data_IF_065878496040
#
_entry.id   IF_065878496040
#
_cell.length_a   1.000
_cell.length_b   1.000
_cell.length_c   1.000
_cell.angle_alpha   90.00
_cell.angle_beta   90.00
_cell.angle_gamma   90.00
#
_symmetry.space_group_name_H-M   'P 1'
#
loop_
_entity.id
_entity.type
_entity.pdbx_description
1 polymer ?
#
# COMPACT_ATOMS: atom_id res chain seq x y z
N UNK A 1 -0.09 -25.22 11.03
CA UNK A 1 0.53 -23.85 10.69
C UNK A 1 0.02 -22.58 11.11
N UNK A 2 0.18 -21.93 11.35
CA UNK A 2 -0.48 -20.80 11.87
C UNK A 2 -0.97 -20.31 10.19
N UNK A 3 -2.32 -19.07 10.35
CA UNK A 3 -2.68 -18.63 9.67
C UNK A 3 -2.41 -17.55 8.70
N UNK A 4 -1.55 -17.20 7.54
CA UNK A 4 -1.05 -16.22 7.03
C UNK A 4 -2.57 -15.16 6.47
N UNK A 5 -2.21 -14.16 6.27
CA UNK A 5 -3.28 -13.32 5.77
C UNK A 5 -2.59 -12.23 4.55
N UNK A 6 -3.02 -11.93 3.42
CA UNK A 6 -2.36 -11.44 2.58
C UNK A 6 -3.68 -10.25 2.05
N UNK A 7 -3.16 -9.14 2.31
CA UNK A 7 -4.34 -7.78 1.47
C UNK A 7 -3.64 -7.49 0.34
N UNK A 8 -4.48 -7.54 -0.59
CA UNK A 8 -3.78 -6.76 -2.34
C UNK A 8 -4.25 -5.30 -2.75
N UNK A 9 -3.59 -4.74 -2.73
CA UNK A 9 -3.77 -3.45 -3.10
C UNK A 9 -4.07 -3.16 -4.73
N UNK A 10 -5.13 -2.61 -5.30
CA UNK A 10 -4.96 -2.60 -6.73
C UNK A 10 -4.70 -1.19 -7.05
N UNK A 11 -4.45 -0.69 -8.40
CA UNK A 11 -3.75 0.29 -8.87
C UNK A 11 -5.07 1.34 -9.25
N UNK A 12 -4.81 2.41 -9.77
CA UNK A 12 -5.77 3.73 -10.04
C UNK A 12 -6.82 2.97 -11.04
N UNK A 13 -8.02 3.30 -11.44
CA UNK A 13 -8.78 2.02 -12.56
C UNK A 13 -9.00 1.29 -12.19
N UNK A 14 -8.63 0.04 -11.56
CA UNK A 14 -8.38 -1.31 -11.48
C UNK A 14 -9.74 -1.52 -10.52
N UNK A 15 -9.47 -2.93 -9.96
CA UNK A 15 -10.43 -3.92 -9.15
C UNK A 15 -9.58 -4.65 -8.56
N UNK A 16 -10.21 -4.73 -7.13
CA UNK A 16 -10.12 -6.58 -5.99
C UNK A 16 -10.03 -7.64 -7.32
N UNK A 17 -11.23 -7.58 -7.84
CA UNK A 17 -11.80 -8.92 -8.40
C UNK A 17 -10.53 -9.31 -9.71
N UNK A 18 -9.80 -7.72 -10.55
CA UNK A 18 -9.55 -8.42 -11.80
C UNK A 18 -7.81 -8.63 -10.95
N UNK A 19 -7.68 -8.02 -9.97
CA UNK A 19 -6.16 -8.99 -9.11
C UNK A 19 -6.14 -10.37 -9.03
N UNK A 20 -7.31 -10.65 -7.99
CA UNK A 20 -7.34 -11.55 -7.77
C UNK A 20 -6.66 -13.13 -8.50
N UNK A 21 -6.12 -12.91 -9.44
CA UNK A 21 -5.34 -14.01 -10.30
C UNK A 21 -3.61 -14.20 -9.91
N UNK A 22 -3.79 -12.95 -9.21
CA UNK A 22 -2.31 -12.75 -8.68
C UNK A 22 -1.99 -13.79 -7.29
N UNK A 23 -2.78 -14.48 -6.74
CA UNK A 23 -2.88 -15.59 -5.66
C UNK A 23 -2.49 -17.17 -6.34
N UNK A 24 -2.46 -16.91 -7.79
CA UNK A 24 -2.45 -18.07 -8.09
C UNK A 24 -0.74 -18.48 -9.16
N UNK A 25 0.21 -17.25 -8.85
CA UNK A 25 1.74 -17.29 -8.73
C UNK A 25 2.34 -17.45 -7.88
N UNK A 26 1.52 -17.18 -6.87
CA UNK A 26 2.36 -18.20 -5.12
C UNK A 26 1.67 -19.54 -4.68
N UNK A 27 2.66 -20.66 -5.10
CA UNK A 27 2.03 -21.86 -5.74
C UNK A 27 2.96 -22.69 -4.46
N UNK A 28 3.70 -21.91 -3.46
CA UNK A 28 4.56 -22.41 -2.56
C UNK A 28 3.65 -22.98 -1.24
N UNK A 29 4.00 -24.28 -0.64
CA UNK A 29 3.21 -25.51 0.34
C UNK A 29 3.16 -24.29 1.14
N UNK A 30 4.08 -23.30 1.91
CA UNK A 30 4.46 -21.90 3.18
C UNK A 30 2.63 -20.82 2.92
N UNK A 31 2.18 -20.85 2.07
CA UNK A 31 1.11 -20.45 1.30
C UNK A 31 -0.30 -21.24 0.86
N UNK A 32 -0.05 -22.28 0.99
CA UNK A 32 -1.16 -22.95 0.67
C UNK A 32 -2.51 -22.61 1.31
N UNK A 33 -2.38 -22.36 3.12
CA UNK A 33 -2.89 -21.66 4.28
C UNK A 33 -3.35 -20.19 4.23
N UNK A 34 -2.75 -19.41 3.32
CA UNK A 34 -2.66 -18.36 3.09
C UNK A 34 -4.57 -17.59 3.01
N UNK A 35 -4.84 -16.87 3.75
CA UNK A 35 -6.02 -15.68 3.42
C UNK A 35 -6.14 -14.91 2.60
N UNK A 36 -6.67 -14.64 1.31
CA UNK A 36 -6.16 -13.29 0.49
C UNK A 36 -7.09 -12.48 0.34
N UNK A 37 -7.31 -11.34 0.45
CA UNK A 37 -8.51 -10.55 0.35
C UNK A 37 -7.41 -9.32 -0.91
N UNK A 38 -8.77 -9.03 -1.88
CA UNK A 38 -8.68 -7.96 -3.07
C UNK A 38 -9.71 -7.25 -2.64
N UNK A 39 -9.52 -6.23 -1.78
CA UNK A 39 -10.67 -5.34 -2.10
C UNK A 39 -10.79 -4.16 -2.69
N UNK A 40 -11.84 -3.53 -3.55
CA UNK A 40 -11.76 -2.67 -4.15
C UNK A 40 -12.16 -1.39 -3.90
N UNK A 41 -11.53 -0.54 -4.78
CA UNK A 41 -11.60 1.12 -4.15
C UNK A 41 -13.36 1.38 -4.38
N UNK A 42 -13.59 3.07 -3.51
CA UNK A 42 -14.90 2.92 -4.03
C UNK A 42 -14.60 3.91 -5.29
N UNK A 43 -15.47 4.22 -5.90
CA UNK A 43 -15.67 4.92 -7.12
C UNK A 43 -15.38 6.38 -6.67
N UNK A 44 -14.35 7.35 -6.88
CA UNK A 44 -14.05 8.70 -6.90
C UNK A 44 -13.77 9.66 -8.00
N UNK A 45 -13.80 10.47 -8.33
CA UNK A 45 -13.50 11.76 -9.11
C UNK A 45 -11.86 11.66 -8.75
N UNK A 46 -10.92 11.73 -9.68
CA UNK A 46 -9.90 11.77 -10.12
C UNK A 46 -9.40 13.12 -10.44
N UNK A 47 -8.15 13.76 -9.89
CA UNK A 47 -7.74 15.28 -10.35
C UNK A 47 -6.47 14.61 -11.73
N UNK A 48 -5.82 13.77 -11.71
CA UNK A 48 -5.39 13.85 -12.64
C UNK A 48 -5.55 13.38 -14.23
N UNK A 49 -6.81 12.83 -13.93
CA UNK A 49 -7.80 12.53 -14.92
C UNK A 49 -9.01 13.51 -15.67
N UNK A 50 -8.85 14.57 -14.91
CA UNK A 50 -9.55 15.90 -15.18
C UNK A 50 -10.80 15.44 -14.07
N UNK A 51 -10.86 14.89 -12.91
CA UNK A 51 -11.60 14.52 -12.47
C UNK A 51 -12.59 13.90 -12.96
N UNK A 52 -12.80 12.64 -13.82
CA UNK A 52 -13.87 11.58 -14.18
C UNK A 52 -13.27 10.56 -12.91
N UNK A 53 -14.92 9.71 -12.61
CA UNK A 53 -14.57 8.90 -11.88
C UNK A 53 -14.66 7.64 -12.30
N UNK A 54 -13.64 7.20 -11.12
CA UNK A 54 -13.36 5.48 -11.62
C UNK A 54 -12.72 5.13 -9.84
N UNK A 55 -12.51 3.39 -10.07
CA UNK A 55 -12.07 3.28 -8.44
C UNK A 55 -10.74 3.86 -8.35
N UNK A 56 -10.76 4.19 -7.01
CA UNK A 56 -9.32 5.31 -6.67
C UNK A 56 -9.67 5.00 -4.83
N UNK A 57 -8.51 4.96 -4.63
CA UNK A 57 -7.79 4.50 -3.19
C UNK A 57 -7.93 5.46 -2.48
N UNK A 58 -7.47 7.09 -3.08
CA UNK A 58 -7.34 8.17 -2.94
C UNK A 58 -7.08 9.46 -3.84
N UNK A 59 -7.07 10.35 -3.97
CA UNK A 59 -7.13 11.35 -5.06
C UNK A 59 -5.38 11.51 -5.65
N UNK A 60 -5.23 11.55 -6.92
CA UNK A 60 -4.46 11.59 -7.44
C UNK A 60 -3.97 13.17 -8.18
N UNK A 61 -3.25 14.26 -7.89
CA UNK A 61 -3.33 15.28 -8.13
C UNK A 61 -2.32 14.99 -9.69
N UNK A 62 -1.93 13.99 -10.25
CA UNK A 62 -0.52 15.07 -11.13
C UNK A 62 -0.54 13.35 -11.13
N UNK A 63 0.07 12.84 -13.22
CA UNK A 63 0.63 11.61 -13.37
C UNK A 63 1.26 12.28 -14.37
N UNK A 64 2.35 11.80 -14.84
CA UNK A 64 3.47 10.79 -14.40
C UNK A 64 3.84 11.23 -12.84
N UNK A 65 3.85 10.48 -11.92
CA UNK A 65 4.52 10.80 -10.71
C UNK A 65 5.97 11.07 -10.65
N UNK A 66 6.50 11.60 -10.29
CA UNK A 66 8.34 11.95 -9.87
C UNK A 66 8.51 12.24 -8.38
N UNK A 67 9.63 12.67 -8.00
CA UNK A 67 10.14 12.41 -6.58
C UNK A 67 9.72 14.97 -6.64
N UNK A 68 8.88 15.30 -5.60
CA UNK A 68 8.23 15.97 -5.35
C UNK A 68 6.77 16.98 -6.36
N UNK A 69 6.12 15.66 -6.94
CA UNK A 69 4.97 15.59 -7.28
C UNK A 69 4.08 16.02 -6.53
N UNK A 70 2.72 16.83 -6.52
CA UNK A 70 1.93 17.12 -5.49
C UNK A 70 0.91 15.83 -5.10
N UNK A 71 0.67 15.89 -3.72
CA UNK A 71 0.12 14.43 -2.96
C UNK A 71 -1.21 15.23 -2.18
N UNK A 72 -1.99 14.52 -2.28
CA UNK A 72 -3.35 14.91 -1.37
C UNK A 72 -2.84 13.90 0.19
N UNK A 73 -2.11 14.25 1.04
CA UNK A 73 -2.35 13.36 1.87
C UNK A 73 -3.51 13.55 2.84
N UNK A 74 -4.64 14.20 2.91
CA UNK A 74 -5.66 13.96 3.27
C UNK A 74 -6.50 13.20 3.09
N UNK A 75 -6.53 12.77 2.05
CA UNK A 75 -7.48 12.12 1.27
C UNK A 75 -7.08 10.38 1.35
N UNK A 76 -4.93 10.50 1.55
CA UNK A 76 -4.62 9.04 1.83
C UNK A 76 -5.08 8.70 2.91
N UNK A 77 -4.59 9.57 4.11
CA UNK A 77 -5.09 9.54 5.64
C UNK A 77 -6.80 9.06 5.62
N UNK A 78 -7.84 9.22 4.91
CA UNK A 78 -8.96 8.31 4.93
C UNK A 78 -8.90 7.10 4.02
N UNK A 79 -8.20 6.84 3.25
CA UNK A 79 -7.96 5.62 2.96
C UNK A 79 -7.25 4.54 3.30
N UNK A 80 -6.16 4.91 4.61
CA UNK A 80 -5.28 4.07 5.41
C UNK A 80 -6.93 3.98 6.52
N UNK A 81 -7.69 4.75 6.79
CA UNK A 81 -8.46 4.32 7.86
C UNK A 81 -9.79 3.13 7.74
N UNK A 82 -9.69 2.64 5.88
CA UNK A 82 -10.07 1.95 5.73
C UNK A 82 -9.58 0.45 5.23
N UNK A 83 -7.97 0.69 5.08
CA UNK A 83 -7.32 -0.58 5.16
C UNK A 83 -7.13 -1.12 6.73
N UNK A 84 -7.06 -0.18 7.48
CA UNK A 84 -6.51 -0.47 8.75
C UNK A 84 -7.93 -1.23 9.72
N UNK A 85 -9.39 -0.84 9.52
CA UNK A 85 -10.49 -1.41 9.54
C UNK A 85 -10.43 -2.82 9.22
N UNK A 86 -9.84 -3.41 7.69
CA UNK A 86 -9.41 -4.70 7.36
C UNK A 86 -8.77 -5.54 8.12
N UNK A 87 -7.11 -4.93 8.65
CA UNK A 87 -6.63 -5.73 9.34
C UNK A 87 -6.80 -5.41 10.51
N UNK A 88 -7.68 -4.60 11.43
CA UNK A 88 -8.35 -4.91 12.85
C UNK A 88 -9.22 -5.74 12.92
N UNK A 89 -9.97 -6.05 11.88
CA UNK A 89 -11.06 -7.10 11.42
C UNK A 89 -10.02 -8.84 11.14
N UNK A 90 -9.34 -8.95 10.46
CA UNK A 90 -8.61 -10.13 10.40
C UNK A 90 -7.61 -10.17 11.80
N UNK A 91 -7.00 -9.34 12.58
CA UNK A 91 -6.86 -9.46 13.50
C UNK A 91 -7.32 -9.85 14.77
N UNK A 92 -8.27 -9.45 14.95
CA UNK A 92 -9.77 -9.98 16.06
C UNK A 92 -10.10 -11.39 15.25
N UNK A 93 -10.32 -11.63 14.20
CA UNK A 93 -10.67 -13.30 14.02
C UNK A 93 -9.07 -14.27 14.42
N UNK A 94 -8.45 -13.30 15.16
CA UNK A 94 -7.22 -14.44 15.45
C UNK A 94 -5.98 -14.41 14.92
N UNK A 95 -5.85 -14.04 13.22
CA UNK A 95 -4.30 -13.67 12.90
C UNK A 95 -3.62 -13.29 13.92
N UNK A 96 -2.17 -13.51 13.41
CA UNK A 96 -1.24 -12.70 14.94
C UNK A 96 -0.69 -11.89 13.52
N UNK A 97 -0.58 -10.21 13.56
CA UNK A 97 0.17 -9.06 13.10
C UNK A 97 1.16 -9.48 12.54
N UNK A 98 1.49 -10.18 12.94
CA UNK A 98 3.51 -10.62 12.40
C UNK A 98 3.16 -11.72 11.05
N UNK A 99 1.67 -12.12 10.75
CA UNK A 99 1.17 -13.13 9.95
C UNK A 99 0.40 -12.55 9.04
N UNK A 100 0.11 -10.78 9.35
CA UNK A 100 -0.47 -9.80 8.08
C UNK A 100 0.57 -9.20 7.47
N UNK A 101 0.00 -9.20 5.81
CA UNK A 101 1.16 -8.81 4.95
C UNK A 101 0.21 -7.75 3.80
N UNK A 102 0.52 -6.91 4.00
CA UNK A 102 -0.06 -5.72 2.97
C UNK A 102 0.77 -5.56 1.74
N UNK A 103 0.22 -5.63 -0.05
CA UNK A 103 0.74 -5.24 -0.55
C UNK A 103 -0.10 -4.79 -1.59
N UNK A 104 0.71 -4.08 -2.83
CA UNK A 104 -0.31 -3.08 -3.63
C UNK A 104 0.70 -2.93 -5.04
N UNK A 105 0.29 -2.58 -5.90
CA UNK A 105 0.46 -1.96 -7.40
C UNK A 105 0.53 -0.67 -7.40
N UNK A 106 1.45 0.09 -7.78
CA UNK A 106 0.97 1.99 -8.50
C UNK A 106 0.10 2.87 -7.02
N UNK A 107 -0.48 3.20 -7.22
CA UNK A 107 -1.49 3.70 -6.51
C UNK A 107 -2.12 3.00 -4.75
N UNK A 108 -2.05 1.44 -5.29
CA UNK A 108 -2.19 0.36 -3.98
C UNK A 108 -0.74 0.38 -3.42
N UNK A 109 0.27 0.40 -3.91
CA UNK A 109 1.79 0.07 -3.36
C UNK A 109 1.75 1.40 -2.64
N UNK A 110 1.34 3.27 -2.92
CA UNK A 110 1.44 4.21 -2.21
C UNK A 110 0.67 3.77 -0.90
N UNK A 111 -0.83 3.23 -1.05
CA UNK A 111 -1.55 3.00 0.28
C UNK A 111 -1.36 2.04 0.86
N UNK A 112 -0.49 0.79 0.54
CA UNK A 112 0.52 -0.05 1.25
C UNK A 112 1.25 0.12 2.16
N UNK A 113 2.91 1.45 1.54
CA UNK A 113 3.23 1.82 2.53
C UNK A 113 2.75 3.02 3.62
N UNK A 114 1.94 3.81 3.37
CA UNK A 114 0.58 4.37 4.36
C UNK A 114 0.38 3.62 5.16
N UNK A 115 -0.56 2.65 4.77
CA UNK A 115 -1.06 1.60 6.10
C UNK A 115 -0.26 0.99 7.05
N UNK A 116 0.80 0.59 6.08
CA UNK A 116 2.00 0.02 7.11
C UNK A 116 2.46 0.82 8.19
N UNK A 117 2.89 2.11 7.45
CA UNK A 117 3.78 3.01 8.44
C UNK A 117 2.99 3.46 9.75
N UNK A 118 1.81 3.75 9.22
CA UNK A 118 0.43 4.22 10.41
C UNK A 118 0.11 2.92 10.91
N UNK A 119 -0.04 1.95 11.07
CA UNK A 119 -0.50 0.91 11.75
C UNK A 119 -0.02 0.53 13.14
N UNK A 120 -0.85 0.78 14.43
CA UNK A 120 -0.13 0.57 15.58
C UNK A 120 0.77 -0.30 16.02
N UNK A 121 0.67 -1.75 15.52
CA UNK A 121 1.33 -2.60 15.97
C UNK A 121 2.35 -3.30 14.55
N UNK A 122 3.56 -3.98 14.54
CA UNK A 122 4.22 -4.73 13.94
C UNK A 122 3.67 -5.72 12.61
N UNK A 123 3.60 -5.29 11.68
CA UNK A 123 2.70 -6.42 10.68
C UNK A 123 3.85 -7.70 10.32
N UNK A 124 3.70 -8.55 9.38
CA UNK A 124 4.49 -9.47 8.48
C UNK A 124 5.37 -8.68 7.60
N UNK A 125 4.81 -8.01 7.15
CA UNK A 125 5.41 -6.99 6.03
C UNK A 125 4.58 -6.13 5.20
N UNK A 126 5.20 -4.98 4.20
CA UNK A 126 4.65 -4.31 3.56
C UNK A 126 5.19 -4.97 1.94
N UNK A 127 4.57 -5.02 0.96
CA UNK A 127 5.41 -5.03 -0.34
C UNK A 127 4.77 -4.02 -1.40
N UNK A 128 5.29 -3.03 -1.95
CA UNK A 128 5.37 -2.00 -2.42
C UNK A 128 5.71 -2.58 -4.11
N UNK A 129 4.87 -2.41 -5.27
CA UNK A 129 5.24 -2.94 -6.49
C UNK A 129 5.04 -1.05 -7.08
N UNK A 130 5.96 -0.66 -7.66
CA UNK A 130 5.79 0.36 -8.29
C UNK A 130 5.14 1.69 -8.07
N UNK A 131 5.32 1.82 -6.30
CA UNK A 131 4.54 2.73 -5.48
C UNK A 131 5.06 3.91 -5.49
N UNK A 132 4.64 4.84 -4.40
CA UNK A 132 5.69 6.39 -4.39
C UNK A 132 5.34 6.43 -2.95
N UNK A 133 5.86 7.52 -2.14
CA UNK A 133 5.44 8.55 -1.12
C UNK A 133 4.63 9.17 -0.91
N UNK A 134 3.23 8.23 -0.33
CA UNK A 134 2.23 9.73 -0.37
C UNK A 134 1.70 10.97 0.75
N UNK A 135 3.11 10.98 1.36
CA UNK A 135 2.75 11.70 2.67
C UNK A 135 4.25 12.63 2.49
N UNK A 136 4.03 13.88 3.40
CA UNK A 136 5.41 14.63 4.03
C UNK A 136 6.13 13.65 4.46
N UNK A 137 7.45 14.66 4.89
CA UNK A 137 8.04 14.07 5.95
C UNK A 137 7.35 14.79 7.62
N UNK A 138 6.69 15.53 7.32
CA UNK A 138 5.59 15.74 8.70
C UNK A 138 4.80 14.42 9.15
N UNK A 139 4.95 13.61 8.65
CA UNK A 139 3.53 12.21 9.37
C UNK A 139 4.96 11.36 10.01
N UNK A 140 5.89 11.23 10.11
CA UNK A 140 7.29 10.57 10.46
C UNK A 140 6.99 10.59 11.38
N UNK A 141 6.63 11.74 12.70
CA UNK A 141 6.22 11.96 13.76
C UNK A 141 5.36 11.45 14.32
N UNK A 142 4.42 10.65 13.64
CA UNK A 142 2.60 9.61 14.04
C UNK A 142 2.98 8.36 13.64
N UNK A 143 4.43 7.98 13.14
CA UNK A 143 4.67 6.50 13.05
C UNK A 143 4.74 6.21 14.20
N UNK A 144 3.80 5.11 14.98
CA UNK A 144 4.15 4.01 15.84
C UNK A 144 5.80 3.44 15.61
N UNK A 145 5.98 3.17 17.23
CA UNK A 145 7.52 2.39 17.13
C UNK A 145 7.19 0.80 16.83
N UNK A 146 6.16 0.49 16.62
CA UNK A 146 6.33 -0.84 16.29
C UNK A 146 5.63 -1.01 14.94
N UNK A 147 5.20 0.06 14.34
CA UNK A 147 5.30 0.16 12.84
C UNK A 147 6.30 -0.02 12.14
N UNK A 148 7.30 0.92 12.93
CA UNK A 148 8.83 0.69 12.44
C UNK A 148 9.48 -0.44 11.71
N UNK A 149 9.30 -1.36 12.86
CA UNK A 149 10.00 -2.74 12.88
C UNK A 149 9.58 -3.62 11.36
N UNK A 150 8.05 -3.42 10.70
CA UNK A 150 7.24 -3.94 9.62
C UNK A 150 8.13 -3.79 8.67
N UNK A 151 8.80 -4.43 7.84
CA UNK A 151 9.80 -4.77 6.85
C UNK A 151 8.76 -4.56 5.74
N UNK A 152 9.81 -3.59 4.97
CA UNK A 152 9.27 -3.25 4.07
C UNK A 152 10.08 -3.39 2.35
N UNK A 153 9.07 -4.27 1.52
CA UNK A 153 10.01 -4.45 0.06
C UNK A 153 9.34 -4.06 -0.90
N UNK A 154 10.33 -3.58 -1.49
CA UNK A 154 10.05 -2.25 -2.37
C UNK A 154 10.78 -2.67 -4.07
N UNK A 155 9.65 -2.62 -4.82
CA UNK A 155 10.24 -3.39 -6.03
C UNK A 155 9.60 -2.23 -7.38
N UNK A 156 10.30 -2.00 -8.19
CA UNK A 156 10.15 -1.07 -9.01
C UNK A 156 11.03 -1.46 -10.59
N UNK A 157 10.18 -0.67 -11.68
CA UNK A 157 11.07 -0.91 -12.51
C UNK A 157 11.90 0.48 -13.16
N UNK A 158 13.38 -0.22 -13.61
CA UNK A 158 14.22 1.12 -13.98
C UNK A 158 13.54 2.26 -15.35
N UNK A 159 12.40 1.45 -16.56
CA UNK A 159 12.17 1.92 -17.47
C UNK A 159 10.32 2.51 -17.18
N UNK A 160 10.10 2.64 -16.08
CA UNK A 160 9.08 2.94 -15.65
C UNK A 160 8.47 4.49 -15.86
N UNK A 161 7.72 5.04 -16.47
CA UNK A 161 7.29 6.13 -17.36
C UNK A 161 6.17 6.90 -16.60
N UNK A 162 5.24 5.93 -15.77
CA UNK A 162 4.29 6.63 -15.11
C UNK A 162 4.63 6.96 -13.72
N UNK A 163 5.16 5.72 -12.97
CA UNK A 163 5.55 6.41 -11.46
C UNK A 163 6.68 5.57 -11.77
N UNK A 164 7.68 7.21 -11.89
CA UNK A 164 9.06 7.25 -12.64
C UNK A 164 10.18 6.62 -11.51
N UNK A 165 10.98 6.04 -11.83
CA UNK A 165 11.95 5.36 -11.05
C UNK A 165 12.20 6.22 -9.98
N UNK A 166 12.84 7.19 -9.98
CA UNK A 166 13.20 7.96 -8.79
C UNK A 166 12.60 8.46 -7.81
N UNK A 167 10.96 8.36 -8.22
CA UNK A 167 9.89 8.51 -6.76
C UNK A 167 10.16 7.34 -6.58
N UNK A 168 10.36 6.01 -6.62
CA UNK A 168 10.85 5.15 -5.65
C UNK A 168 11.80 4.80 -5.06
N UNK A 169 12.99 5.48 -5.88
CA UNK A 169 14.51 5.76 -5.77
C UNK A 169 13.91 6.89 -4.04
N UNK A 170 13.11 7.54 -4.09
CA UNK A 170 12.89 8.78 -2.82
C UNK A 170 12.45 7.96 -1.94
N UNK A 171 12.04 7.20 -1.95
CA UNK A 171 11.56 6.10 -0.55
C UNK A 171 12.15 5.94 0.57
N UNK A 172 13.62 5.40 -0.38
CA UNK A 172 14.82 5.05 1.02
C UNK A 172 15.63 6.08 1.80
N UNK A 173 15.56 7.32 1.42
CA UNK A 173 15.97 8.36 2.16
C UNK A 173 14.68 8.69 3.33
N UNK A 174 13.67 8.84 3.09
CA UNK A 174 12.25 8.96 3.54
C UNK A 174 12.21 7.39 4.78
N UNK A 175 12.43 6.39 4.19
CA UNK A 175 12.58 5.56 5.52
C UNK A 175 13.58 4.97 6.25
N UNK A 176 14.83 5.79 5.77
CA UNK A 176 15.97 6.11 6.76
C UNK A 176 15.99 6.93 7.61
N UNK A 177 15.29 8.23 7.23
CA UNK A 177 14.84 9.27 8.31
C UNK A 177 13.80 8.41 9.23
N UNK A 178 12.97 7.78 8.90
CA UNK A 178 11.74 7.35 9.37
C UNK A 178 11.94 6.65 10.85
N UNK A 179 13.38 5.46 10.18
CA UNK A 179 13.43 4.39 11.34
C UNK A 179 13.49 3.08 10.95
N UNK A 180 12.78 3.01 9.45
CA UNK A 180 12.43 1.64 9.40
C UNK A 180 13.67 1.14 8.29
#
# INVERSE_FOLDING_TARGET
MARSFILWLHGLGDSGPANEHIKMVFKSPELSNTRWLFPSAPPNPVTCNNGWVMPSWFDVPELPFRAGSPIDESSVLEAVKNVHAIIDQEIAEGTSPENVFICGLSQGGALTLASVLLYPKTLGGGSVLSGWVPFSSSVISQFPEEAKKTPILWSHGTDDKLVLFEAGQAALPFLQQAGV
#
